data_IF_061580100890
#
_entry.id   IF_061580100890
#
_cell.length_a   1.000
_cell.length_b   1.000
_cell.length_c   1.000
_cell.angle_alpha   90.00
_cell.angle_beta   90.00
_cell.angle_gamma   90.00
#
_symmetry.space_group_name_H-M   'P 1'
#
loop_
_entity.id
_entity.type
_entity.pdbx_description
1 polymer ?
#
# COMPACT_ATOMS: atom_id res chain seq x y z
N UNK A 1 -9.10 36.61 -17.76
CA UNK A 1 -9.12 34.88 -17.25
C UNK A 1 -7.67 34.76 -17.03
N UNK A 2 -7.48 34.91 -15.63
CA UNK A 2 -6.09 34.93 -15.52
C UNK A 2 -5.85 33.33 -15.27
N UNK A 3 -4.58 32.78 -15.72
CA UNK A 3 -4.16 30.85 -16.32
C UNK A 3 -4.01 30.88 -14.26
N UNK A 4 -4.26 29.70 -14.13
CA UNK A 4 -3.86 29.11 -12.83
C UNK A 4 -2.51 28.74 -12.91
N UNK A 5 -1.13 29.34 -12.16
CA UNK A 5 -0.34 28.74 -12.70
C UNK A 5 0.46 27.99 -12.41
N UNK A 6 -0.98 26.65 -11.49
CA UNK A 6 -0.56 25.58 -11.07
C UNK A 6 -0.08 24.50 -12.37
N UNK A 7 -0.98 24.81 -13.40
CA UNK A 7 -1.14 24.31 -15.24
C UNK A 7 0.07 24.74 -15.71
N UNK A 8 1.55 24.44 -15.53
CA UNK A 8 2.76 24.86 -15.93
C UNK A 8 3.23 23.27 -16.51
N UNK A 9 3.51 23.24 -17.48
CA UNK A 9 4.09 22.46 -18.64
C UNK A 9 4.76 20.83 -18.47
N UNK A 10 4.80 20.13 -19.28
CA UNK A 10 5.13 18.20 -18.91
C UNK A 10 6.93 18.58 -18.87
N UNK A 11 7.44 18.26 -18.16
CA UNK A 11 8.55 17.35 -17.77
C UNK A 11 8.56 16.27 -16.50
N UNK A 12 8.44 15.55 -16.26
CA UNK A 12 8.61 14.84 -15.08
C UNK A 12 9.72 15.43 -14.29
N UNK A 13 9.55 16.36 -13.60
CA UNK A 13 10.51 16.42 -12.88
C UNK A 13 11.28 15.57 -11.90
N UNK A 14 12.27 15.47 -12.58
CA UNK A 14 13.23 14.31 -12.27
C UNK A 14 13.79 14.68 -10.82
N UNK A 15 12.95 13.80 -9.76
CA UNK A 15 12.96 13.98 -8.47
C UNK A 15 12.24 15.22 -7.84
N UNK A 16 11.25 15.29 -7.70
CA UNK A 16 10.27 15.60 -6.36
C UNK A 16 10.75 14.69 -5.40
N UNK A 17 11.57 15.22 -4.59
CA UNK A 17 12.17 14.21 -3.54
C UNK A 17 11.20 13.33 -2.90
N UNK A 18 11.15 12.65 -2.70
CA UNK A 18 9.84 12.09 -2.21
C UNK A 18 10.05 12.20 -0.65
N UNK A 19 9.12 12.86 0.08
CA UNK A 19 8.64 13.30 1.43
C UNK A 19 8.49 12.14 1.86
N UNK A 20 9.22 11.71 3.02
CA UNK A 20 8.60 10.61 3.81
C UNK A 20 7.86 10.33 4.29
N UNK A 21 6.79 9.95 4.23
CA UNK A 21 5.52 9.39 4.89
C UNK A 21 5.42 9.99 7.09
N UNK A 22 4.58 10.70 7.09
CA UNK A 22 4.49 11.14 8.88
C UNK A 22 5.07 9.44 9.31
N UNK A 23 5.42 10.12 10.53
CA UNK A 23 5.68 8.86 11.61
C UNK A 23 4.44 8.41 12.36
N UNK A 24 3.50 8.82 12.41
CA UNK A 24 2.13 8.44 13.12
C UNK A 24 1.40 7.60 12.18
N UNK A 25 1.24 7.81 11.01
CA UNK A 25 0.92 6.98 9.62
C UNK A 25 1.34 5.73 9.58
N UNK A 26 3.17 6.04 9.26
CA UNK A 26 3.99 4.48 9.33
C UNK A 26 3.40 3.44 10.24
N UNK A 27 3.49 4.03 11.62
CA UNK A 27 3.73 3.37 12.90
C UNK A 27 1.90 2.45 12.84
N UNK A 28 1.09 3.91 12.67
CA UNK A 28 -0.80 3.05 12.13
C UNK A 28 -0.62 2.03 11.25
N UNK A 29 0.16 1.97 9.68
CA UNK A 29 -0.01 1.38 9.13
C UNK A 29 0.83 -0.24 9.33
N UNK A 30 1.86 -0.24 10.48
CA UNK A 30 2.28 -1.32 11.00
C UNK A 30 1.90 -1.46 11.71
N UNK A 31 1.13 -1.70 12.88
CA UNK A 31 0.28 -1.61 13.98
C UNK A 31 -1.02 -2.39 13.59
N UNK A 32 -1.70 -1.46 12.40
CA UNK A 32 -3.24 -2.15 12.06
C UNK A 32 -2.91 -3.29 11.58
N UNK A 33 -1.88 -3.50 10.56
CA UNK A 33 -1.42 -4.45 10.08
C UNK A 33 -0.88 -6.07 10.58
N UNK A 34 -0.10 -5.73 11.79
CA UNK A 34 0.42 -6.27 12.66
C UNK A 34 -1.18 -7.44 13.16
N UNK A 35 -1.82 -6.32 13.98
CA UNK A 35 -3.02 -6.52 14.79
C UNK A 35 -3.90 -7.67 13.78
N UNK A 36 -4.17 -7.13 12.34
CA UNK A 36 -4.69 -7.81 11.24
C UNK A 36 -4.45 -9.14 11.19
N UNK A 37 -3.34 -9.36 10.99
CA UNK A 37 -2.52 -10.75 10.46
C UNK A 37 -2.50 -11.23 12.10
N UNK A 38 -2.70 -10.57 13.19
CA UNK A 38 -2.71 -12.00 14.44
C UNK A 38 -3.87 -12.49 14.74
N UNK A 39 -5.16 -11.96 14.23
CA UNK A 39 -6.46 -11.98 13.99
C UNK A 39 -6.57 -12.73 13.53
N UNK A 40 -6.07 -13.24 11.72
CA UNK A 40 -5.61 -13.69 10.93
C UNK A 40 -5.04 -15.00 11.13
N UNK A 41 -4.49 -15.17 11.94
CA UNK A 41 -3.39 -16.69 12.13
C UNK A 41 -4.19 -17.41 13.20
N UNK A 42 -4.90 -16.21 14.49
CA UNK A 42 -6.18 -17.10 15.17
C UNK A 42 -7.76 -17.53 14.54
N UNK A 43 -7.50 -16.99 13.01
CA UNK A 43 -8.52 -18.20 12.54
C UNK A 43 -9.73 -16.85 12.36
N UNK A 44 -9.48 -15.93 13.20
CA UNK A 44 -10.41 -14.80 12.79
C UNK A 44 -9.85 -13.68 11.73
N UNK A 45 -11.35 -13.94 10.85
CA UNK A 45 -11.46 -12.70 10.18
C UNK A 45 -11.90 -11.58 10.66
N UNK A 46 -10.60 -10.51 10.17
CA UNK A 46 -11.10 -8.85 10.67
C UNK A 46 -12.44 -8.51 9.81
N UNK A 47 -13.24 -7.69 10.43
CA UNK A 47 -14.25 -7.19 9.89
C UNK A 47 -13.94 -5.80 8.95
N UNK A 48 -12.99 -5.42 9.53
CA UNK A 48 -12.25 -4.38 8.68
C UNK A 48 -10.82 -4.42 8.32
N UNK A 49 -10.39 -3.80 7.24
CA UNK A 49 -8.94 -3.56 6.73
C UNK A 49 -8.44 -2.17 6.64
N UNK A 50 -8.73 -1.81 8.01
CA UNK A 50 -8.91 -0.09 7.72
C UNK A 50 -7.41 0.63 7.54
N UNK A 51 -6.19 0.00 7.79
CA UNK A 51 -4.94 0.09 6.60
C UNK A 51 -4.35 -0.32 5.70
N UNK A 52 -5.58 -1.26 5.59
CA UNK A 52 -5.03 -1.89 3.87
C UNK A 52 -5.82 -1.80 3.00
N UNK A 53 -7.00 -1.28 2.93
CA UNK A 53 -7.78 -1.00 2.01
C UNK A 53 -8.52 0.55 2.04
N UNK A 54 -7.52 1.67 2.08
CA UNK A 54 -8.16 2.84 1.04
C UNK A 54 -8.61 2.95 0.26
N UNK A 55 -9.70 3.71 0.12
CA UNK A 55 -10.08 4.52 -1.41
C UNK A 55 -9.30 5.45 -1.65
N UNK A 56 -8.37 5.00 -3.07
CA UNK A 56 -7.82 5.92 -3.61
C UNK A 56 -8.72 6.63 -4.34
N UNK A 57 -8.51 8.19 -4.18
CA UNK A 57 -8.96 9.19 -5.22
C UNK A 57 -7.78 9.76 -6.13
N UNK A 58 -8.04 9.85 -7.35
CA UNK A 58 -7.61 10.24 -8.72
C UNK A 58 -8.06 11.08 -9.54
N UNK A 59 -7.67 11.80 -10.38
CA UNK A 59 -8.26 13.46 -10.98
C UNK A 59 -8.13 12.98 -12.38
N UNK A 60 -9.37 13.22 -13.31
CA UNK A 60 -9.04 13.09 -15.00
C UNK A 60 -10.11 14.00 -15.57
N UNK A 61 -9.21 15.07 -15.65
CA UNK A 61 -9.45 16.23 -16.01
C UNK A 61 -10.55 16.40 -17.56
N UNK A 62 -10.02 14.86 -18.05
CA UNK A 62 -10.66 15.15 -19.59
C UNK A 62 -11.87 14.47 -19.59
N UNK A 63 -12.34 13.67 -18.91
CA UNK A 63 -13.41 13.15 -18.05
C UNK A 63 -14.67 13.86 -17.31
N UNK A 64 -15.68 13.75 -18.23
CA UNK A 64 -17.21 14.28 -17.38
C UNK A 64 -17.20 13.84 -16.41
N UNK A 65 -16.40 12.88 -15.97
CA UNK A 65 -16.71 12.56 -14.23
C UNK A 65 -14.83 13.09 -13.84
N UNK A 66 -14.88 13.91 -13.06
CA UNK A 66 -12.84 14.51 -13.27
C UNK A 66 -12.42 13.32 -12.12
N UNK A 67 -13.53 12.80 -11.20
CA UNK A 67 -12.57 12.39 -9.87
C UNK A 67 -13.32 11.29 -9.90
N UNK A 68 -12.33 10.12 -9.72
CA UNK A 68 -12.21 8.57 -9.87
C UNK A 68 -11.70 8.09 -8.33
N UNK A 69 -12.39 7.23 -7.94
CA UNK A 69 -12.44 6.26 -6.87
C UNK A 69 -12.35 5.03 -7.36
N UNK A 70 -11.20 4.26 -6.26
CA UNK A 70 -11.13 2.78 -6.03
C UNK A 70 -10.64 2.47 -4.99
N UNK A 71 -11.26 1.17 -4.79
CA UNK A 71 -10.76 0.53 -3.06
C UNK A 71 -9.34 -0.19 -3.76
N UNK A 72 -7.85 0.38 -3.40
CA UNK A 72 -6.74 -0.51 -3.12
C UNK A 72 -5.98 -1.28 -2.06
N UNK A 73 -5.31 -2.03 -2.48
CA UNK A 73 -4.60 -3.05 -1.45
C UNK A 73 -3.84 -1.56 -1.28
N UNK A 74 -3.26 -1.42 0.30
CA UNK A 74 -2.13 -0.87 0.28
C UNK A 74 -1.04 -1.42 0.83
N UNK A 75 0.51 -1.73 0.79
CA UNK A 75 1.46 -2.48 1.48
C UNK A 75 2.63 -0.73 1.81
N UNK A 76 3.00 -1.34 2.83
CA UNK A 76 4.50 -0.79 2.78
C UNK A 76 5.66 -1.74 2.22
N UNK A 77 6.81 -0.72 1.20
CA UNK A 77 7.90 -1.72 0.89
C UNK A 77 9.18 -2.17 1.91
N UNK A 78 9.97 -2.85 1.58
CA UNK A 78 11.29 -2.56 1.94
C UNK A 78 12.05 -1.63 1.35
N UNK A 79 13.02 -1.15 2.21
CA UNK A 79 14.21 -0.07 1.05
C UNK A 79 14.99 -1.34 0.05
N UNK A 80 15.40 -1.14 -0.52
CA UNK A 80 15.97 -1.67 -1.47
C UNK A 80 17.05 -2.81 -1.25
N UNK A 81 18.41 -2.03 -0.23
CA UNK A 81 18.94 -3.11 -0.13
C UNK A 81 18.93 -4.57 1.12
N UNK A 82 17.29 -3.94 1.43
CA UNK A 82 16.89 -5.19 1.94
C UNK A 82 16.12 -6.27 1.26
N UNK A 83 15.49 -5.66 -0.14
CA UNK A 83 14.46 -6.49 -0.90
C UNK A 83 14.47 -7.58 -1.39
N UNK A 84 15.78 -8.43 -1.80
CA UNK A 84 15.90 -9.28 -2.05
C UNK A 84 15.86 -10.73 -0.92
N UNK A 85 16.33 -9.96 0.30
CA UNK A 85 15.69 -11.02 1.73
C UNK A 85 14.18 -11.27 1.63
N UNK A 86 12.97 -9.98 1.81
CA UNK A 86 12.01 -10.25 1.60
C UNK A 86 11.74 -11.03 0.43
N UNK A 87 11.98 -11.00 -0.64
CA UNK A 87 11.25 -11.63 -2.07
C UNK A 87 11.50 -13.08 -1.57
N UNK A 88 12.95 -13.51 -0.91
CA UNK A 88 13.54 -14.97 -1.18
C UNK A 88 12.44 -15.55 0.35
N UNK A 89 11.97 -14.62 1.21
CA UNK A 89 11.36 -15.09 2.38
C UNK A 89 9.72 -15.63 1.75
N UNK A 90 9.54 -14.53 0.91
CA UNK A 90 8.09 -14.92 0.27
C UNK A 90 8.08 -16.13 -0.62
N UNK A 91 9.27 -16.07 -1.53
CA UNK A 91 9.13 -17.60 -2.49
C UNK A 91 9.44 -18.56 -1.85
N UNK A 92 10.17 -18.48 -0.52
CA UNK A 92 11.04 -19.79 0.08
C UNK A 92 9.12 -20.38 1.06
N UNK A 93 8.41 -19.58 1.46
CA UNK A 93 7.09 -19.51 1.78
C UNK A 93 6.28 -20.30 0.92
N UNK A 94 6.24 -19.93 -0.11
CA UNK A 94 5.24 -20.39 -1.43
C UNK A 94 5.94 -21.70 -1.55
N UNK A 95 6.90 -22.11 -1.78
CA UNK A 95 7.40 -23.09 -1.99
C UNK A 95 7.02 -24.53 -1.14
N UNK A 96 7.37 -23.88 0.26
CA UNK A 96 7.14 -24.53 1.68
C UNK A 96 5.55 -25.08 2.07
N UNK A 97 4.68 -24.15 1.45
CA UNK A 97 3.45 -24.08 1.23
C UNK A 97 2.76 -24.94 -0.12
N UNK A 98 3.03 -25.44 -1.11
CA UNK A 98 3.28 -25.71 -2.36
C UNK A 98 1.97 -27.27 -1.84
N UNK A 99 0.70 -27.62 -2.39
CA UNK A 99 0.36 -28.59 -2.42
C UNK A 99 0.25 -29.13 -1.23
N UNK A 100 0.09 -27.82 0.08
CA UNK A 100 -0.15 -28.15 0.94
C UNK A 100 -1.57 -27.53 1.64
N UNK A 101 -2.79 -28.04 2.66
CA UNK A 101 -4.02 -27.37 3.10
C UNK A 101 -3.59 -26.03 3.43
N UNK A 102 -4.30 -25.26 3.19
CA UNK A 102 -4.27 -23.73 3.33
C UNK A 102 -4.30 -23.67 5.06
N UNK A 103 -4.95 -24.20 5.71
CA UNK A 103 -5.37 -24.57 7.36
C UNK A 103 -4.18 -25.04 7.85
N UNK A 104 -3.28 -25.97 7.20
CA UNK A 104 -2.04 -26.08 8.01
C UNK A 104 -0.55 -25.09 7.16
N UNK A 105 -0.95 -24.13 6.48
CA UNK A 105 -0.03 -23.42 6.11
C UNK A 105 -0.06 -22.23 6.62
N UNK A 106 -1.20 -21.58 6.71
CA UNK A 106 -1.63 -20.03 7.50
C UNK A 106 -0.75 -19.50 7.96
N UNK A 107 0.11 -20.04 9.31
CA UNK A 107 0.79 -19.88 10.38
C UNK A 107 2.11 -19.51 9.22
N UNK A 108 2.24 -19.85 8.10
CA UNK A 108 3.76 -19.82 7.49
C UNK A 108 3.62 -18.94 6.68
N UNK A 109 2.35 -18.25 6.13
CA UNK A 109 1.98 -17.59 5.27
C UNK A 109 2.04 -16.32 5.93
N UNK A 110 1.81 -16.19 7.13
CA UNK A 110 1.13 -15.02 7.66
C UNK A 110 2.55 -14.44 8.48
N UNK A 111 3.02 -15.79 9.17
CA UNK A 111 4.61 -15.36 9.27
C UNK A 111 5.52 -14.68 8.46
N UNK A 112 5.51 -15.31 6.98
CA UNK A 112 6.11 -14.80 5.72
C UNK A 112 5.86 -13.09 5.17
N UNK A 113 4.34 -12.86 5.46
CA UNK A 113 3.92 -11.42 4.91
C UNK A 113 4.03 -10.50 6.16
N UNK A 114 4.40 -11.06 7.97
CA UNK A 114 4.49 -10.47 8.65
C UNK A 114 6.10 -10.36 9.34
N UNK A 115 6.96 -10.56 8.60
CA UNK A 115 8.38 -10.30 8.47
C UNK A 115 8.97 -8.57 8.16
N UNK A 116 8.26 -8.22 7.26
CA UNK A 116 8.66 -6.95 7.09
C UNK A 116 8.09 -6.15 8.26
N UNK A 117 7.24 -6.17 8.46
CA UNK A 117 6.34 -5.94 9.67
C UNK A 117 7.03 -5.66 11.08
N UNK A 118 7.67 -6.90 11.05
CA UNK A 118 8.07 -7.14 11.91
C UNK A 118 9.02 -6.53 12.97
N UNK A 119 10.53 -5.79 11.41
CA UNK A 119 11.09 -5.48 11.40
C UNK A 119 10.77 -3.74 10.81
N UNK A 120 10.21 -2.82 11.40
CA UNK A 120 10.02 -1.34 10.68
C UNK A 120 10.80 -0.31 10.11
N UNK A 121 12.62 -1.18 10.63
CA UNK A 121 13.72 -0.11 10.00
C UNK A 121 13.89 -1.08 8.91
N UNK A 122 13.55 -2.00 8.51
CA UNK A 122 13.69 -2.56 6.89
C UNK A 122 12.66 -1.70 6.30
N UNK A 123 11.55 -0.83 6.18
CA UNK A 123 10.33 -0.51 5.66
C UNK A 123 11.08 1.19 5.00
N UNK A 124 10.61 1.45 3.88
CA UNK A 124 11.35 2.69 3.07
C UNK A 124 10.18 3.56 3.67
N UNK A 125 10.64 4.51 4.42
CA UNK A 125 9.36 5.37 4.57
C UNK A 125 9.06 6.47 3.75
N UNK A 126 9.25 6.47 2.40
CA UNK A 126 9.27 7.50 1.22
C UNK A 126 7.96 7.06 0.29
N UNK A 127 7.95 5.06 0.27
CA UNK A 127 7.25 4.62 -0.41
C UNK A 127 5.79 3.97 -0.20
N UNK A 128 4.69 4.18 -0.49
CA UNK A 128 3.22 3.09 -0.72
C UNK A 128 3.12 2.37 -1.69
N UNK A 129 3.33 1.44 -1.38
CA UNK A 129 2.66 0.44 -2.62
C UNK A 129 1.47 0.06 -2.95
N UNK A 130 0.59 -0.03 -3.80
CA UNK A 130 -0.84 0.00 -4.37
C UNK A 130 -0.84 -1.14 -5.62
N UNK A 131 -1.93 -2.32 -4.94
CA UNK A 131 -1.97 -3.33 -5.29
C UNK A 131 -3.80 -2.90 -6.32
N UNK A 132 -3.42 -2.71 -7.93
CA UNK A 132 -4.52 -3.03 -8.59
C UNK A 132 -5.07 -4.14 -9.18
N UNK A 133 -6.36 -4.39 -8.89
CA UNK A 133 -6.87 -5.51 -9.06
C UNK A 133 -7.89 -5.31 -10.16
N UNK A 134 -8.60 -4.17 -11.02
CA UNK A 134 -8.86 -4.11 -11.89
C UNK A 134 -9.00 -3.13 -12.93
N UNK A 135 -9.63 -3.30 -14.15
CA UNK A 135 -8.88 -2.58 -15.37
C UNK A 135 -8.21 -1.00 -14.97
N UNK A 136 -6.65 -0.48 -15.07
CA UNK A 136 -5.56 -0.07 -14.64
C UNK A 136 -5.46 1.56 -14.70
N UNK A 137 -7.05 2.02 -14.88
CA UNK A 137 -7.40 3.53 -15.13
C UNK A 137 -7.12 4.40 -13.86
N UNK A 138 -6.65 3.67 -12.53
CA UNK A 138 -6.61 4.58 -11.44
C UNK A 138 -4.70 4.57 -12.13
N UNK A 139 -4.04 3.95 -12.10
CA UNK A 139 -2.73 4.47 -12.80
C UNK A 139 -2.86 4.72 -13.54
N UNK A 140 -3.71 4.37 -14.88
CA UNK A 140 -3.40 5.50 -15.95
C UNK A 140 -3.19 7.00 -15.84
N UNK A 141 -4.45 7.23 -14.44
CA UNK A 141 -4.23 8.68 -14.43
C UNK A 141 -3.11 9.43 -12.94
N UNK A 142 -2.82 8.50 -12.64
CA UNK A 142 -1.20 8.64 -11.76
C UNK A 142 -0.23 8.70 -12.46
N UNK A 143 -0.21 7.79 -14.13
CA UNK A 143 1.02 8.38 -15.04
C UNK A 143 0.88 9.65 -15.26
N UNK A 144 -0.39 10.20 -15.31
CA UNK A 144 -0.73 11.59 -15.99
C UNK A 144 -0.80 12.39 -15.17
N UNK A 145 -1.04 12.34 -14.21
CA UNK A 145 -1.08 13.16 -12.73
C UNK A 145 -0.64 12.32 -11.32
N UNK A 146 0.82 12.69 -10.71
CA UNK A 146 0.99 11.83 -9.31
C UNK A 146 0.51 12.41 -8.62
N UNK A 147 -0.91 13.03 -8.44
CA UNK A 147 -1.27 13.71 -7.14
C UNK A 147 -2.74 12.70 -6.55
N UNK A 148 -2.45 11.96 -5.43
CA UNK A 148 -3.75 11.28 -5.09
C UNK A 148 -3.77 11.87 -3.92
N UNK A 149 -5.16 11.49 -3.47
CA UNK A 149 -5.89 11.41 -2.03
C UNK A 149 -6.07 9.97 -1.50
N UNK A 150 -5.85 9.51 -0.59
CA UNK A 150 -6.22 8.72 0.10
C UNK A 150 -7.34 8.67 1.22
N UNK A 151 -8.20 7.96 1.25
CA UNK A 151 -9.31 7.64 2.01
C UNK A 151 -9.51 6.52 3.16
N UNK A 152 -9.26 6.45 4.17
CA UNK A 152 -9.24 5.72 5.14
C UNK A 152 -10.84 5.43 5.69
N UNK A 153 -10.93 3.91 5.58
CA UNK A 153 -12.65 4.35 6.21
C UNK A 153 -12.55 2.96 7.65
N UNK A 154 -12.51 4.19 8.63
CA UNK A 154 -12.04 3.69 9.85
C UNK A 154 -11.63 4.66 10.85
N UNK A 155 -11.02 3.68 11.98
CA UNK A 155 -9.83 4.81 13.35
C UNK A 155 -8.46 4.53 12.08
N UNK A 156 -8.14 6.23 11.75
CA UNK A 156 -7.16 6.57 11.55
C UNK A 156 -5.97 6.78 12.56
N UNK A 157 -4.55 6.52 11.57
CA UNK A 157 -3.44 7.36 12.91
C UNK A 157 -4.46 8.63 13.45
N UNK A 158 -3.52 8.92 14.94
CA UNK A 158 -3.86 10.28 15.96
C UNK A 158 -3.02 11.18 15.13
N UNK A 159 -3.80 12.02 14.68
CA UNK A 159 -2.83 13.37 14.08
C UNK A 159 -2.38 14.24 14.77
#
# INVERSE_FOLDING_TARGET
MAADPRVANGTPDAASVARSLPDSFLRWQIESRRAMLTAIAAGHMPRRFAAHLPVMVTFDAESPFAIRTATKGAGLTPRDEVLDRYIATLEEALARCADRPWEETLAQRVAAVRALLDRPEDVDPRRLAFLEIFRGRSYANLRRDGRVVLHYAGEGPET
#
